data_IF_467537601345
#
_entry.id   IF_467537601345
#
_cell.length_a   1.000
_cell.length_b   1.000
_cell.length_c   1.000
_cell.angle_alpha   90.00
_cell.angle_beta   90.00
_cell.angle_gamma   90.00
#
_symmetry.space_group_name_H-M   'P 1'
#
loop_
_entity.id
_entity.type
_entity.pdbx_description
1 polymer ?
#
# COMPACT_ATOMS: atom_id res chain seq x y z
N UNK A 1 5.49 -20.70 9.71
CA UNK A 1 5.69 -20.08 8.20
C UNK A 1 5.36 -18.49 8.48
N UNK A 2 4.65 -18.14 8.84
CA UNK A 2 4.27 -16.88 8.55
C UNK A 2 4.39 -16.56 10.24
N UNK A 3 4.21 -16.92 11.15
CA UNK A 3 4.53 -16.41 12.14
C UNK A 3 6.76 -16.04 12.53
N UNK A 4 7.17 -17.39 12.37
CA UNK A 4 8.53 -16.66 11.42
C UNK A 4 8.99 -16.15 10.87
N UNK A 5 8.43 -15.42 9.90
CA UNK A 5 8.48 -14.51 8.46
C UNK A 5 8.05 -13.27 9.65
N UNK A 6 6.82 -12.65 10.46
CA UNK A 6 6.77 -12.04 10.93
C UNK A 6 7.84 -11.37 12.08
N UNK A 7 8.58 -12.57 12.46
CA UNK A 7 9.61 -12.44 13.67
C UNK A 7 10.92 -12.14 12.73
N UNK A 8 11.70 -12.56 11.73
CA UNK A 8 12.32 -12.14 11.00
C UNK A 8 12.54 -10.58 10.58
N UNK A 9 11.20 -10.45 9.92
CA UNK A 9 10.76 -8.95 9.42
C UNK A 9 11.01 -8.11 10.68
N UNK A 10 10.09 -8.33 11.97
CA UNK A 10 10.56 -7.06 13.43
C UNK A 10 11.85 -6.90 14.02
N UNK A 11 12.73 -8.34 13.56
CA UNK A 11 13.87 -8.08 13.82
C UNK A 11 15.05 -7.48 13.05
N UNK A 12 14.70 -7.22 11.75
CA UNK A 12 15.53 -6.55 10.80
C UNK A 12 14.74 -4.90 10.58
N UNK A 13 13.75 -4.94 11.18
CA UNK A 13 13.30 -3.18 11.21
C UNK A 13 14.17 -2.14 12.00
N UNK A 14 15.32 -2.76 12.55
CA UNK A 14 16.16 -2.28 13.57
C UNK A 14 17.09 -2.14 13.22
N UNK A 15 17.68 -3.01 12.15
CA UNK A 15 19.30 -2.86 11.66
C UNK A 15 19.45 -1.57 10.50
N UNK A 16 20.85 -1.19 10.83
CA UNK A 16 21.03 -0.06 9.98
C UNK A 16 21.09 0.23 8.81
N UNK A 17 21.15 -1.28 7.80
CA UNK A 17 20.70 -1.06 6.47
C UNK A 17 19.26 -0.84 6.72
N UNK A 18 18.48 -1.15 6.88
CA UNK A 18 16.61 -0.84 6.91
C UNK A 18 16.79 0.60 7.39
N UNK A 19 17.72 1.05 8.45
CA UNK A 19 17.36 2.75 8.72
C UNK A 19 17.70 3.21 7.16
N UNK A 20 18.39 3.16 6.47
CA UNK A 20 18.94 3.93 5.18
C UNK A 20 17.80 4.02 4.46
N UNK A 21 17.02 2.79 4.03
CA UNK A 21 16.14 1.99 2.91
C UNK A 21 15.13 3.26 3.48
N UNK A 22 14.41 2.83 5.07
CA UNK A 22 13.10 3.90 5.82
C UNK A 22 13.76 5.26 5.69
N UNK A 23 14.69 6.38 5.59
CA UNK A 23 14.80 7.70 5.38
C UNK A 23 14.80 7.81 3.90
N UNK A 24 14.78 6.62 3.33
CA UNK A 24 15.07 7.25 1.90
C UNK A 24 13.58 7.24 1.22
N UNK A 25 12.50 6.27 1.95
CA UNK A 25 11.34 6.02 1.95
C UNK A 25 10.48 7.05 2.08
N UNK A 26 10.90 7.41 3.52
CA UNK A 26 9.75 8.70 4.07
C UNK A 26 10.53 9.50 3.02
N UNK A 27 11.56 10.75 2.79
CA UNK A 27 12.32 11.47 2.46
C UNK A 27 11.08 10.99 0.45
N UNK A 28 11.34 10.28 -0.60
CA UNK A 28 10.26 10.26 -1.36
C UNK A 28 9.15 10.37 -1.16
N UNK A 29 8.60 9.78 -0.36
CA UNK A 29 7.31 9.89 -0.13
C UNK A 29 6.89 11.33 0.33
N UNK A 30 7.04 11.73 1.34
CA UNK A 30 7.04 13.32 1.51
C UNK A 30 7.55 14.59 0.18
N UNK A 31 8.30 14.27 -0.50
CA UNK A 31 8.10 14.78 -1.49
C UNK A 31 7.50 14.21 -3.07
N UNK A 32 6.82 13.33 -2.98
CA UNK A 32 6.09 12.64 -4.19
C UNK A 32 4.70 13.54 -3.51
N UNK A 33 4.22 13.62 -2.13
CA UNK A 33 3.05 14.43 -1.58
C UNK A 33 3.13 15.70 -1.55
N UNK A 34 4.42 15.97 -1.75
CA UNK A 34 4.37 18.20 -1.95
C UNK A 34 4.56 18.39 -2.84
N UNK A 35 4.98 17.46 -3.97
CA UNK A 35 4.83 17.49 -5.61
C UNK A 35 3.01 17.41 -6.02
N UNK A 36 2.59 16.48 -5.76
CA UNK A 36 1.54 16.35 -5.69
C UNK A 36 0.35 17.05 -5.00
N UNK A 37 0.52 17.28 -3.73
CA UNK A 37 0.20 18.59 -3.45
C UNK A 37 -0.19 20.16 -4.25
N UNK A 38 1.32 20.38 -4.43
CA UNK A 38 1.13 21.38 -5.40
C UNK A 38 0.58 21.46 -6.48
N UNK A 39 1.14 20.19 -7.11
CA UNK A 39 0.61 20.00 -8.73
C UNK A 39 -1.51 20.12 -8.62
N UNK A 40 -2.44 19.08 -7.67
CA UNK A 40 -3.40 19.25 -7.54
C UNK A 40 -3.94 20.76 -6.99
N UNK A 41 -3.46 21.51 -6.09
CA UNK A 41 -3.02 22.61 -5.92
C UNK A 41 -3.77 23.89 -7.01
N UNK A 42 -2.29 23.68 -8.02
CA UNK A 42 -2.25 24.60 -9.04
C UNK A 42 -3.42 24.08 -10.07
N UNK A 43 -3.92 22.58 -10.53
CA UNK A 43 -5.02 22.47 -11.56
C UNK A 43 -6.24 22.93 -11.11
N UNK A 44 -6.09 23.14 -9.61
CA UNK A 44 -7.80 23.37 -9.16
C UNK A 44 -7.96 24.95 -9.11
N UNK A 45 -6.40 25.74 -9.01
CA UNK A 45 -6.41 26.92 -9.06
C UNK A 45 -6.57 27.54 -10.32
N UNK A 46 -6.37 27.10 -11.65
CA UNK A 46 -6.05 27.40 -12.43
C UNK A 46 -7.15 26.87 -13.66
N UNK A 47 -7.96 25.54 -13.24
CA UNK A 47 -9.22 25.20 -13.75
C UNK A 47 -10.44 25.21 -13.23
N UNK A 48 -10.00 24.95 -12.16
CA UNK A 48 -11.63 24.83 -11.06
C UNK A 48 -11.94 26.04 -10.68
N UNK A 49 -11.11 27.05 -10.07
CA UNK A 49 -11.06 28.08 -8.96
C UNK A 49 -12.09 29.32 -10.50
N UNK A 50 -11.50 29.61 -11.73
CA UNK A 50 -11.92 30.89 -12.48
C UNK A 50 -13.76 29.99 -12.86
N UNK A 51 -13.98 28.84 -12.95
CA UNK A 51 -15.81 28.60 -13.37
C UNK A 51 -16.05 28.72 -12.30
N UNK A 52 -15.97 28.53 -10.93
CA UNK A 52 -16.22 28.93 -9.48
C UNK A 52 -16.19 30.32 -9.32
N UNK A 53 -16.15 30.83 -9.83
CA UNK A 53 -15.89 32.54 -9.12
C UNK A 53 -17.04 33.10 -10.22
N UNK A 54 -17.38 32.23 -11.55
CA UNK A 54 -18.24 32.39 -12.91
C UNK A 54 -19.90 32.07 -11.90
N UNK A 55 -19.81 30.89 -11.45
CA UNK A 55 -20.84 30.35 -10.97
C UNK A 55 -21.33 31.21 -9.71
N UNK A 56 -20.71 31.27 -8.85
CA UNK A 56 -20.72 32.08 -7.41
C UNK A 56 -20.04 33.50 -6.89
N UNK A 57 -20.52 34.58 -7.90
CA UNK A 57 -20.67 35.89 -7.69
C UNK A 57 -20.58 36.61 -6.07
N UNK A 58 -20.02 36.79 -5.80
CA UNK A 58 -20.14 37.63 -4.50
C UNK A 58 -20.92 36.77 -3.05
N UNK A 59 -20.50 35.88 -3.09
CA UNK A 59 -20.88 34.88 -1.86
C UNK A 59 -21.56 35.45 -0.82
N UNK A 60 -22.43 35.43 -0.23
CA UNK A 60 -22.66 36.60 1.30
C UNK A 60 -22.51 35.43 2.53
N UNK A 61 -22.17 35.92 3.40
CA UNK A 61 -21.96 34.86 4.87
C UNK A 61 -22.79 34.30 5.45
N UNK A 62 -24.25 34.71 4.96
CA UNK A 62 -25.35 33.96 5.04
C UNK A 62 -25.53 32.49 4.38
N UNK A 63 -24.64 32.32 3.17
CA UNK A 63 -25.13 30.85 2.16
C UNK A 63 -24.34 30.04 2.66
N UNK A 64 -24.65 29.84 4.01
CA UNK A 64 -23.81 28.75 5.13
C UNK A 64 -24.53 27.56 5.14
N UNK A 65 -25.74 26.94 4.21
CA UNK A 65 -26.13 25.70 3.39
C UNK A 65 -25.31 25.09 2.56
N UNK A 66 -25.40 25.86 1.49
CA UNK A 66 -24.69 25.91 0.24
C UNK A 66 -22.94 25.90 0.52
N UNK A 67 -22.37 26.66 1.53
CA UNK A 67 -21.34 26.39 1.50
C UNK A 67 -20.69 24.87 2.31
N UNK A 68 -22.12 24.48 3.07
CA UNK A 68 -21.77 23.26 3.91
C UNK A 68 -21.79 22.81 2.75
N UNK A 69 -22.59 22.24 1.88
CA UNK A 69 -22.66 21.09 0.74
C UNK A 69 -21.35 21.58 -0.04
N UNK A 70 -21.20 22.40 -0.46
CA UNK A 70 -19.81 22.63 -0.94
C UNK A 70 -18.72 22.37 -0.43
N UNK A 71 -18.85 22.69 1.35
CA UNK A 71 -17.68 21.99 2.41
C UNK A 71 -17.50 20.26 2.48
N UNK A 72 -18.63 19.98 1.97
CA UNK A 72 -19.31 18.47 2.43
C UNK A 72 -18.64 17.74 1.10
N UNK A 73 -18.88 18.44 -0.15
CA UNK A 73 -18.35 17.88 -1.13
C UNK A 73 -16.74 18.13 -1.32
N UNK A 74 -16.43 19.30 -1.03
CA UNK A 74 -15.34 19.61 -0.66
C UNK A 74 -14.44 18.69 -0.07
N UNK A 75 -14.74 18.35 1.39
CA UNK A 75 -14.42 17.14 2.23
C UNK A 75 -14.31 16.20 1.83
N UNK A 76 -15.27 15.35 0.74
CA UNK A 76 -15.51 14.44 0.45
C UNK A 76 -14.42 14.20 -0.65
N UNK A 77 -14.54 15.29 -1.27
CA UNK A 77 -13.46 14.75 -2.48
C UNK A 77 -11.85 15.71 -1.98
N UNK A 78 -11.75 16.02 -0.89
CA UNK A 78 -10.60 16.24 -0.63
C UNK A 78 -10.44 14.87 0.83
N UNK A 79 -10.97 14.12 0.88
CA UNK A 79 -10.82 12.60 1.35
C UNK A 79 -11.04 12.08 0.64
N UNK A 80 -11.22 12.04 -0.68
CA UNK A 80 -11.22 10.90 -1.96
C UNK A 80 -9.75 11.20 -2.56
N UNK A 81 -9.50 12.75 -3.04
CA UNK A 81 -7.75 12.90 -2.99
C UNK A 81 -7.21 12.28 -2.26
N UNK A 82 -6.96 12.88 -0.94
CA UNK A 82 -6.09 12.20 0.39
C UNK A 82 -6.64 10.86 0.31
N UNK A 83 -7.43 10.19 -0.07
CA UNK A 83 -7.47 8.48 -0.09
C UNK A 83 -6.49 7.68 -0.95
N UNK A 84 -6.79 8.89 -2.45
CA UNK A 84 -6.17 8.66 -4.02
C UNK A 84 -4.70 8.70 -3.78
N UNK A 85 -4.58 9.65 -2.70
CA UNK A 85 -2.75 10.52 -2.52
C UNK A 85 -2.27 9.41 -1.88
N UNK A 86 -2.45 8.81 -0.61
CA UNK A 86 -2.18 7.66 0.04
C UNK A 86 -2.11 6.45 -0.85
N UNK A 87 -2.64 6.12 -1.87
CA UNK A 87 -2.49 4.54 -2.21
C UNK A 87 -1.57 4.70 -3.31
N UNK A 88 -1.58 5.94 -3.99
CA UNK A 88 -1.07 6.69 -5.59
C UNK A 88 0.56 6.19 -4.80
N UNK A 89 0.49 6.79 -3.45
CA UNK A 89 2.24 6.95 -2.64
C UNK A 89 2.83 5.61 -1.94
N UNK A 90 1.98 4.86 -1.88
CA UNK A 90 2.23 3.57 -1.39
C UNK A 90 2.20 2.49 -2.47
N UNK A 91 1.95 2.70 -3.78
CA UNK A 91 1.97 1.71 -4.82
C UNK A 91 3.16 2.20 -5.41
N UNK A 92 3.85 3.12 -5.84
CA UNK A 92 4.85 3.84 -6.07
C UNK A 92 6.08 3.30 -5.14
N UNK A 93 5.32 3.21 -3.79
CA UNK A 93 6.87 3.47 -3.10
C UNK A 93 6.50 1.74 -2.69
N UNK A 94 5.86 0.97 -2.65
CA UNK A 94 5.63 -0.66 -2.84
C UNK A 94 6.85 -1.16 -3.83
N UNK A 95 7.05 -0.81 -5.56
CA UNK A 95 7.33 -0.87 -6.64
C UNK A 95 9.19 -0.86 -6.00
N UNK A 96 9.21 0.73 -5.77
CA UNK A 96 10.71 0.66 -5.50
C UNK A 96 11.44 0.18 -4.35
N UNK A 97 10.96 -0.03 -3.20
CA UNK A 97 11.60 0.19 -1.94
C UNK A 97 11.62 -1.53 -1.17
N UNK A 98 10.77 -2.30 -2.41
CA UNK A 98 9.89 -3.74 -2.26
C UNK A 98 11.47 -4.61 -2.24
N UNK A 99 12.16 -4.03 -4.11
CA UNK A 99 13.50 -4.66 -4.19
C UNK A 99 14.85 -4.23 -3.18
N UNK A 100 14.58 -2.80 -2.78
CA UNK A 100 15.70 -2.61 -1.77
C UNK A 100 15.69 -3.64 -0.91
N UNK A 101 14.57 -4.20 -0.46
CA UNK A 101 13.99 -5.02 1.40
C UNK A 101 14.64 -6.02 0.81
N UNK A 102 13.90 -6.68 -1.12
CA UNK A 102 14.40 -8.19 -0.85
C UNK A 102 15.85 -8.18 -1.13
N UNK A 103 16.90 -7.28 -1.58
CA UNK A 103 17.60 -7.17 -2.44
C UNK A 103 19.02 -7.31 -1.03
N UNK A 104 18.53 -6.58 0.30
CA UNK A 104 18.97 -6.96 1.55
C UNK A 104 18.71 -8.10 2.18
N UNK A 105 17.26 -8.27 2.21
CA UNK A 105 17.23 -9.63 2.75
C UNK A 105 17.66 -11.22 2.20
N UNK A 106 17.92 -10.94 0.45
CA UNK A 106 18.25 -12.15 -0.24
C UNK A 106 19.84 -12.23 0.43
N UNK A 107 20.08 -11.30 0.20
CA UNK A 107 22.01 -10.66 1.05
C UNK A 107 22.40 -11.30 2.45
N UNK A 108 21.24 -10.81 3.23
CA UNK A 108 22.03 -11.06 4.72
C UNK A 108 21.00 -12.76 5.18
N UNK A 109 20.07 -12.74 4.63
CA UNK A 109 19.28 -14.13 5.00
C UNK A 109 19.00 -15.24 3.89
N UNK A 110 19.30 -14.86 2.64
CA UNK A 110 19.44 -15.93 1.95
C UNK A 110 20.58 -15.91 1.08
N UNK A 111 21.56 -16.34 1.59
CA UNK A 111 23.12 -15.84 0.34
C UNK A 111 22.88 -17.29 -0.37
N UNK A 112 22.73 -18.16 -0.09
CA UNK A 112 22.87 -19.32 -1.33
C UNK A 112 21.64 -19.33 -1.57
N UNK A 113 20.96 -19.08 -1.81
CA UNK A 113 19.59 -18.53 -3.10
C UNK A 113 19.88 -17.70 -4.41
N UNK A 114 19.67 -18.32 -5.46
CA UNK A 114 19.90 -16.94 -6.83
C UNK A 114 19.13 -15.92 -6.36
N UNK A 115 19.86 -14.66 -6.91
CA UNK A 115 19.08 -13.44 -6.01
C UNK A 115 17.66 -13.52 -7.37
N UNK A 116 16.70 -12.23 -7.32
CA UNK A 116 15.72 -12.10 -7.62
C UNK A 116 15.98 -11.26 -8.38
N UNK A 117 15.29 -11.45 -9.73
CA UNK A 117 15.20 -9.78 -10.86
C UNK A 117 14.76 -8.84 -10.47
N UNK A 118 15.01 -7.88 -10.50
CA UNK A 118 14.37 -6.43 -9.76
C UNK A 118 12.81 -6.21 -10.80
N UNK A 119 12.15 -5.52 -10.03
CA UNK A 119 10.83 -5.18 -10.94
C UNK A 119 11.04 -4.31 -12.06
N UNK A 120 10.55 -4.24 -13.74
CA UNK A 120 10.95 -2.66 -14.12
C UNK A 120 10.17 -1.64 -14.07
N UNK A 121 10.57 -0.40 -13.70
CA UNK A 121 9.62 0.67 -13.35
C UNK A 121 8.41 0.85 -13.67
N UNK A 122 8.44 0.77 -15.02
CA UNK A 122 7.15 0.71 -16.01
C UNK A 122 6.20 -0.18 -15.51
N UNK A 123 6.25 -1.93 -15.05
CA UNK A 123 5.99 -2.34 -14.65
C UNK A 123 5.24 -2.38 -13.77
N UNK A 124 6.31 -1.72 -12.31
CA UNK A 124 5.36 -1.70 -11.14
C UNK A 124 4.26 -0.58 -11.05
N UNK A 125 4.43 0.82 -11.64
CA UNK A 125 3.85 2.02 -12.03
C UNK A 125 2.21 1.64 -12.66
N UNK A 126 1.92 0.34 -13.47
CA UNK A 126 1.11 -0.02 -14.27
C UNK A 126 0.28 -1.03 -12.86
N UNK A 127 1.29 -1.59 -12.62
CA UNK A 127 0.33 -2.68 -11.30
C UNK A 127 -0.07 -1.96 -10.33
N UNK A 128 0.85 -1.02 -9.99
CA UNK A 128 0.24 0.27 -9.56
C UNK A 128 -0.91 0.74 -9.40
N UNK A 129 -1.12 1.35 -10.65
CA UNK A 129 -2.65 1.79 -10.70
C UNK A 129 -3.68 1.30 -10.88
N UNK A 130 -3.28 -0.38 -11.31
CA UNK A 130 -4.59 -1.48 -11.16
C UNK A 130 -4.91 -1.64 -9.73
N UNK A 131 -4.06 -1.52 -8.75
CA UNK A 131 -4.30 -1.50 -7.46
C UNK A 131 -4.67 -0.38 -6.87
N UNK A 132 -4.54 0.92 -7.33
CA UNK A 132 -5.60 2.12 -7.25
C UNK A 132 -6.80 1.71 -7.52
N UNK A 133 -7.26 1.04 -8.45
CA UNK A 133 -8.93 0.98 -8.77
C UNK A 133 -9.29 -0.03 -7.87
N UNK A 134 -8.68 -0.59 -7.08
CA UNK A 134 -8.94 -1.92 -6.10
C UNK A 134 -8.66 -1.40 -4.97
N UNK A 135 -8.34 -0.57 -4.60
CA UNK A 135 -8.55 0.64 -3.02
C UNK A 135 -9.09 1.46 -2.97
N UNK A 136 -9.63 2.16 -4.42
CA UNK A 136 -11.15 2.94 -4.51
C UNK A 136 -11.91 2.05 -4.27
N UNK A 137 -12.11 1.34 -4.78
CA UNK A 137 -13.82 -0.11 -4.67
C UNK A 137 -13.51 -0.28 -3.21
N UNK A 138 -12.27 -1.04 -2.46
CA UNK A 138 -11.92 -1.00 -1.30
C UNK A 138 -12.87 -0.64 -0.24
N UNK A 139 -12.17 1.07 -0.38
CA UNK A 139 -12.33 1.89 0.60
C UNK A 139 -13.92 2.69 0.58
N UNK A 140 -14.32 2.46 -0.78
CA UNK A 140 -16.11 2.52 -1.03
C UNK A 140 -16.78 1.70 -0.45
N UNK A 141 -16.45 0.41 -0.12
CA UNK A 141 -17.16 -0.50 0.73
C UNK A 141 -16.96 -0.54 1.99
N UNK A 142 -15.85 0.23 2.47
CA UNK A 142 -15.79 0.42 3.56
C UNK A 142 -16.24 1.96 4.37
N UNK A 143 -16.70 2.55 3.67
CA UNK A 143 -17.35 3.83 3.66
C UNK A 143 -18.53 3.52 4.15
N UNK A 144 -19.61 2.57 3.23
CA UNK A 144 -20.71 2.05 3.59
C UNK A 144 -20.87 1.27 4.82
N UNK A 145 -19.71 0.24 4.97
CA UNK A 145 -19.80 -0.44 5.81
C UNK A 145 -19.30 0.47 7.22
N UNK A 146 -19.14 1.81 7.31
CA UNK A 146 -19.20 2.74 8.65
C UNK A 146 -20.10 3.05 9.40
N UNK A 147 -21.27 2.60 8.82
CA UNK A 147 -22.58 3.12 9.58
C UNK A 147 -23.41 1.95 10.42
N UNK A 148 -22.65 0.68 9.80
CA UNK A 148 -22.85 -0.56 10.92
C UNK A 148 -22.30 -0.67 12.27
N UNK A 149 -22.64 -0.57 12.95
CA UNK A 149 -21.52 -0.45 14.76
C UNK A 149 -21.28 -1.47 14.70
N UNK A 150 -19.96 -2.02 15.14
CA UNK A 150 -19.51 -2.86 15.65
C UNK A 150 -18.81 -3.48 14.19
N UNK A 151 -19.22 -3.43 12.78
CA UNK A 151 -18.78 -3.60 11.45
C UNK A 151 -17.18 -3.50 11.50
N UNK A 152 -17.23 -2.00 11.84
CA UNK A 152 -16.04 -1.10 11.00
C UNK A 152 -14.80 -1.95 11.33
N UNK A 153 -15.04 -2.45 12.72
CA UNK A 153 -13.36 -3.09 12.96
C UNK A 153 -13.05 -4.59 12.27
N UNK A 154 -14.05 -5.34 12.15
CA UNK A 154 -13.45 -6.66 11.45
C UNK A 154 -13.26 -6.12 10.03
N UNK A 155 -14.14 -5.05 9.44
CA UNK A 155 -14.15 -5.01 7.91
C UNK A 155 -12.94 -4.06 7.55
N UNK A 156 -12.37 -3.12 8.37
CA UNK A 156 -11.04 -2.48 8.54
C UNK A 156 -10.09 -3.52 8.46
N UNK A 157 -9.89 -5.04 9.43
CA UNK A 157 -8.97 -5.93 8.94
C UNK A 157 -8.59 -6.50 8.07
N UNK A 158 -9.88 -7.18 7.89
CA UNK A 158 -10.33 -7.84 6.81
C UNK A 158 -10.13 -7.32 5.18
N UNK A 159 -10.53 -5.73 5.04
CA UNK A 159 -10.26 -5.55 4.18
C UNK A 159 -8.36 -5.13 3.76
N UNK A 160 -7.86 -4.26 4.33
CA UNK A 160 -6.80 -4.27 4.54
C UNK A 160 -5.63 -5.47 4.58
N UNK A 161 -6.08 -6.94 5.23
CA UNK A 161 -5.30 -7.73 5.16
C UNK A 161 -5.47 -8.33 3.63
N UNK A 162 -6.42 -8.39 3.12
CA UNK A 162 -6.36 -8.54 1.92
C UNK A 162 -6.06 -7.98 0.77
N UNK A 163 -6.03 -6.16 0.77
CA UNK A 163 -4.93 -5.16 0.28
C UNK A 163 -3.90 -5.84 0.46
N UNK A 164 -3.21 -5.64 1.86
CA UNK A 164 -1.77 -5.86 1.52
C UNK A 164 -1.77 -6.63 1.32
N UNK A 165 -2.00 -8.26 1.98
CA UNK A 165 -1.37 -9.55 1.54
C UNK A 165 -1.69 -9.77 0.09
N UNK A 166 -1.97 -9.55 -0.54
CA UNK A 166 -2.78 -9.72 -2.23
C UNK A 166 -1.14 -8.81 -2.79
N UNK A 167 -0.88 -7.70 -2.54
CA UNK A 167 -0.15 -6.58 -3.47
C UNK A 167 1.33 -7.38 -2.86
N UNK A 168 1.93 -7.02 -1.75
CA UNK A 168 3.14 -7.22 -1.28
C UNK A 168 3.80 -8.67 -1.39
N UNK A 169 2.37 -9.35 -1.82
CA UNK A 169 3.11 -10.71 -2.16
C UNK A 169 3.12 -11.08 -3.40
N UNK A 170 2.30 -10.68 -4.15
CA UNK A 170 2.54 -10.31 -5.50
C UNK A 170 3.76 -9.92 -5.93
N UNK A 171 4.10 -8.88 -5.40
CA UNK A 171 5.05 -8.24 -6.16
C UNK A 171 6.35 -9.10 -5.31
N UNK A 172 6.68 -9.60 -4.05
CA UNK A 172 7.97 -9.91 -3.34
C UNK A 172 7.81 -11.53 -4.33
N UNK A 173 6.57 -12.06 -4.62
CA UNK A 173 7.02 -13.52 -5.98
C UNK A 173 7.21 -12.83 -7.45
N UNK A 174 6.84 -12.01 -7.71
CA UNK A 174 7.07 -11.57 -9.22
C UNK A 174 8.97 -10.98 -8.84
N UNK A 175 9.69 -11.28 -8.10
CA UNK A 175 10.97 -10.68 -8.18
C UNK A 175 11.40 -12.31 -8.58
N UNK A 176 11.12 -13.65 -8.61
CA UNK A 176 11.47 -14.76 -8.83
C UNK A 176 10.48 -15.13 -9.49
N UNK A 177 9.22 -14.97 -10.26
CA UNK A 177 8.68 -16.21 -10.88
C UNK A 177 7.84 -14.51 -11.90
N UNK A 178 7.33 -15.10 -12.96
CA UNK A 178 6.50 -14.17 -14.12
C UNK A 178 4.92 -13.41 -13.08
N UNK A 179 4.64 -12.46 -13.45
CA UNK A 179 3.00 -11.77 -12.76
C UNK A 179 2.00 -13.44 -12.62
N UNK A 180 2.04 -14.13 -13.84
CA UNK A 180 1.38 -15.30 -14.17
C UNK A 180 1.45 -16.72 -12.93
N UNK A 181 2.80 -16.62 -12.33
CA UNK A 181 3.41 -17.79 -11.41
C UNK A 181 2.95 -16.93 -10.49
N UNK A 182 3.18 -16.00 -10.14
CA UNK A 182 3.25 -15.20 -8.96
C UNK A 182 1.64 -15.30 -8.22
N UNK A 183 0.53 -14.64 -9.39
CA UNK A 183 -1.03 -15.16 -9.29
C UNK A 183 -1.27 -16.25 -9.13
N UNK A 184 -0.86 -17.31 -9.83
CA UNK A 184 -1.05 -18.37 -9.41
C UNK A 184 -0.80 -19.06 -7.92
N UNK A 185 0.33 -18.83 -7.61
CA UNK A 185 1.05 -19.46 -6.26
C UNK A 185 -0.32 -18.27 -4.88
N UNK A 186 -0.09 -17.34 -5.04
CA UNK A 186 -1.15 -16.55 -4.31
C UNK A 186 -2.71 -17.14 -4.27
N UNK A 187 -3.23 -17.77 -5.37
CA UNK A 187 -4.42 -18.35 -5.69
C UNK A 187 -4.43 -19.77 -5.18
N UNK A 188 -3.12 -20.19 -4.52
CA UNK A 188 -2.64 -21.85 -4.34
C UNK A 188 -2.55 -21.48 -2.71
N UNK A 189 -2.20 -20.62 -2.75
CA UNK A 189 -1.96 -20.40 -1.04
C UNK A 189 -2.51 -19.03 0.01
N UNK A 190 -3.83 -19.03 -0.84
CA UNK A 190 -4.75 -17.80 -1.13
C UNK A 190 -4.75 -17.34 0.50
N UNK A 191 -5.19 -18.52 1.66
CA UNK A 191 -5.78 -18.65 2.78
C UNK A 191 -4.23 -18.19 3.75
N UNK A 192 -3.34 -18.87 3.83
CA UNK A 192 -1.64 -18.02 3.95
C UNK A 192 -1.52 -17.03 3.63
N UNK A 193 -1.37 -16.20 2.50
CA UNK A 193 -1.39 -14.86 2.09
C UNK A 193 -1.84 -14.21 3.12
N UNK A 194 -3.64 -14.50 3.09
CA UNK A 194 -4.44 -13.72 3.59
C UNK A 194 -3.98 -13.50 5.36
N UNK A 195 -3.83 -14.32 5.95
CA UNK A 195 -3.57 -14.74 7.75
C UNK A 195 -2.12 -14.14 7.31
N UNK A 196 -1.17 -14.00 6.73
CA UNK A 196 0.02 -13.24 6.83
C UNK A 196 -0.68 -11.41 6.33
N UNK A 197 -1.51 -11.59 5.81
CA UNK A 197 -1.74 -9.91 5.94
C UNK A 197 -2.51 -9.58 6.93
N UNK A 198 -3.46 -10.35 7.68
CA UNK A 198 -3.86 -9.94 8.81
C UNK A 198 -2.91 -9.25 9.91
N UNK A 199 -1.44 -9.89 10.04
CA UNK A 199 -0.59 -9.63 10.91
C UNK A 199 -0.48 -8.06 10.15
N UNK A 200 -0.02 -8.13 9.17
CA UNK A 200 0.68 -6.85 8.74
C UNK A 200 -0.90 -5.50 8.99
N UNK A 201 -1.74 -6.26 8.35
CA UNK A 201 -2.89 -5.04 9.48
C UNK A 201 -2.88 -5.06 10.56
N UNK A 202 -2.45 -5.62 11.88
CA UNK A 202 -2.53 -5.44 13.34
C UNK A 202 -0.99 -4.58 13.20
N UNK A 203 -0.26 -5.05 12.84
CA UNK A 203 0.87 -3.89 12.28
C UNK A 203 0.85 -2.72 12.35
N UNK A 204 0.18 -2.05 11.17
CA UNK A 204 -0.40 -1.47 10.45
C UNK A 204 -1.39 -0.14 11.39
N UNK A 205 -2.22 -1.14 12.62
CA UNK A 205 -3.27 -0.12 13.31
C UNK A 205 -2.67 0.12 14.35
N UNK A 206 -1.18 0.13 14.91
CA UNK A 206 -0.62 0.58 15.93
C UNK A 206 -0.17 1.94 14.99
N UNK A 207 -0.36 3.62 15.64
CA UNK A 207 -0.39 4.95 14.72
C UNK A 207 1.31 5.18 14.22
N UNK A 208 2.07 5.22 15.59
CA UNK A 208 3.04 5.13 15.50
C UNK A 208 4.06 4.46 14.79
N UNK A 209 3.79 3.13 14.84
CA UNK A 209 4.58 1.85 14.04
C UNK A 209 3.82 1.41 13.08
N UNK A 210 2.87 2.21 12.09
CA UNK A 210 2.57 2.27 11.16
C UNK A 210 3.40 2.98 10.07
N UNK A 211 4.11 3.29 10.26
CA UNK A 211 5.28 3.94 9.55
C UNK A 211 6.14 3.26 9.13
N UNK A 212 6.61 1.80 9.95
CA UNK A 212 7.11 1.17 8.92
C UNK A 212 6.44 -0.38 8.51
N UNK A 213 5.04 0.00 8.26
CA UNK A 213 4.13 -0.86 7.68
C UNK A 213 5.16 -1.53 6.21
N UNK A 214 5.36 -0.24 5.43
CA UNK A 214 5.39 -0.89 4.37
C UNK A 214 6.99 -1.82 4.29
N UNK A 215 8.10 -1.96 5.42
CA UNK A 215 8.97 -2.52 5.41
C UNK A 215 9.01 -4.06 6.07
N UNK A 216 8.04 -3.89 7.17
CA UNK A 216 7.54 -4.94 7.48
C UNK A 216 6.94 -6.15 6.68
N UNK A 217 6.00 -5.37 6.02
CA UNK A 217 5.34 -6.17 4.77
C UNK A 217 6.17 -6.62 4.09
N UNK A 218 6.82 -5.95 2.83
CA UNK A 218 7.88 -6.43 2.29
C UNK A 218 8.65 -7.53 2.87
N UNK A 219 9.25 -7.62 3.85
CA UNK A 219 10.21 -7.96 4.27
C UNK A 219 9.48 -9.69 4.83
N UNK A 220 8.32 -9.73 5.52
CA UNK A 220 7.71 -10.50 5.44
C UNK A 220 6.97 -11.31 4.70
N UNK A 221 6.74 -10.57 3.48
CA UNK A 221 6.21 -11.06 2.50
C UNK A 221 7.09 -12.12 1.67
N UNK A 222 8.60 -11.61 1.78
CA UNK A 222 9.70 -12.18 0.99
C UNK A 222 9.80 -13.65 1.63
N UNK A 223 9.77 -13.57 2.87
CA UNK A 223 10.26 -14.47 3.76
C UNK A 223 9.39 -15.25 3.59
N UNK A 224 7.91 -15.04 3.38
CA UNK A 224 6.68 -16.13 2.89
C UNK A 224 6.81 -16.79 1.79
N UNK A 225 6.98 -15.80 0.82
CA UNK A 225 7.11 -16.42 -0.26
C UNK A 225 8.27 -17.33 -0.20
N UNK A 226 9.90 -16.98 -0.01
CA UNK A 226 10.38 -17.76 -0.05
C UNK A 226 10.46 -19.57 0.82
N UNK A 227 9.23 -19.42 1.83
CA UNK A 227 9.35 -20.17 2.65
C UNK A 227 8.01 -21.25 1.61
N UNK A 228 6.88 -20.89 1.39
CA UNK A 228 5.95 -21.29 -0.09
C UNK A 228 6.53 -21.77 -1.18
N UNK A 229 7.49 -21.06 -1.40
CA UNK A 229 8.39 -21.74 -2.51
C UNK A 229 8.92 -23.30 -2.50
N UNK A 230 9.79 -23.14 -0.73
CA UNK A 230 10.44 -24.27 -0.59
C UNK A 230 8.95 -25.61 -0.29
N UNK A 231 8.00 -25.24 0.45
CA UNK A 231 7.13 -26.08 0.41
C UNK A 231 6.74 -27.14 -0.55
N UNK A 232 6.19 -25.87 -1.79
CA UNK A 232 5.62 -26.19 -2.57
C UNK A 232 6.67 -27.49 -3.82
N UNK A 233 7.47 -27.58 -3.80
CA UNK A 233 8.94 -27.73 -4.39
C UNK A 233 9.08 -29.59 -4.04
N UNK A 234 8.82 -29.32 -2.44
CA UNK A 234 8.62 -30.66 -1.63
C UNK A 234 7.38 -31.56 -2.04
N UNK A 235 6.16 -30.72 -2.64
CA UNK A 235 5.02 -31.12 -2.93
C UNK A 235 4.54 -32.25 -4.16
N UNK A 236 6.10 -31.81 -5.50
CA UNK A 236 6.24 -32.29 -6.58
C UNK A 236 6.84 -33.30 -6.35
N UNK A 237 8.10 -33.11 -5.73
CA UNK A 237 8.98 -34.07 -5.29
C UNK A 237 9.10 -35.90 -5.02
#
# INVERSE_FOLDING_TARGET
>A
MIIDAAWKALNRLLTPQFRTVFWKTLGVTLLLLVGLWVAIRQVFFSFAWPWMEQLLPGMPQWAGWLGIVAAIVAGLGLALVLALMIALVTALIAGFFLDDVAEIVEREDYPADPPGTPLPLGRSVIASLKFLGVVILGNGVALILLFVPGINLIAFFVINAYLLSREFFEFAAMRYRSEAEAKALRSQYGVTVFLAGLVIAGFMAIPIVNLLTPLFAATMMVHLHKAISKRAIKTYS
#
